data_IF_582770765721
#
_entry.id   IF_582770765721
#
_cell.length_a   1.000
_cell.length_b   1.000
_cell.length_c   1.000
_cell.angle_alpha   90.00
_cell.angle_beta   90.00
_cell.angle_gamma   90.00
#
_symmetry.space_group_name_H-M   'P 1'
#
loop_
_entity.id
_entity.type
_entity.pdbx_description
1 polymer ?
#
# COMPACT_ATOMS: atom_id res chain seq x y z
N UNK A 1 0.34 -9.36 20.13
CA UNK A 1 -0.53 -8.20 19.44
C UNK A 1 -0.35 -9.62 17.98
N UNK A 2 -1.21 -9.76 17.73
CA UNK A 2 -1.27 -11.18 16.40
C UNK A 2 -2.05 -10.22 14.91
N UNK A 3 -2.97 -9.13 15.29
CA UNK A 3 -3.28 -8.47 14.37
C UNK A 3 -3.25 -6.84 14.44
N UNK A 4 -2.99 -5.78 13.74
CA UNK A 4 -3.13 -4.78 13.47
C UNK A 4 -4.39 -4.49 12.47
N UNK A 5 -4.70 -3.23 13.02
CA UNK A 5 -6.37 -3.04 12.58
C UNK A 5 -6.06 -1.55 11.75
N UNK A 6 -6.18 -1.19 10.38
CA UNK A 6 -5.83 -0.78 9.93
C UNK A 6 -6.99 0.41 9.56
N UNK A 7 -7.56 1.32 9.69
CA UNK A 7 -8.68 2.56 9.46
C UNK A 7 -8.73 2.68 8.11
N UNK A 8 -10.14 3.10 7.71
CA UNK A 8 -10.28 4.01 6.43
C UNK A 8 -10.11 5.15 7.02
N UNK A 9 -9.85 5.77 5.85
CA UNK A 9 -9.33 6.91 5.76
C UNK A 9 -10.30 7.80 4.55
N UNK A 10 -11.06 9.01 4.55
CA UNK A 10 -11.83 9.67 3.33
C UNK A 10 -10.59 10.94 2.97
N UNK A 11 -9.97 10.77 2.00
CA UNK A 11 -9.14 11.64 1.05
C UNK A 11 -9.84 13.05 0.83
N UNK A 12 -11.34 13.12 0.45
CA UNK A 12 -12.06 14.32 0.61
C UNK A 12 -12.17 15.24 1.44
N UNK A 13 -12.46 14.26 2.34
CA UNK A 13 -13.05 15.18 3.75
C UNK A 13 -12.07 14.85 4.90
N UNK A 14 -10.76 14.32 4.83
CA UNK A 14 -9.97 14.43 5.92
C UNK A 14 -10.32 13.93 7.08
N UNK A 15 -10.89 13.14 7.14
CA UNK A 15 -11.14 12.33 8.38
C UNK A 15 -11.09 10.77 8.55
N UNK A 16 -10.85 10.42 9.58
CA UNK A 16 -10.97 8.89 9.46
C UNK A 16 -12.81 7.95 9.19
N UNK A 17 -12.82 7.55 8.77
CA UNK A 17 -14.21 6.73 8.51
C UNK A 17 -14.71 5.71 9.54
N UNK A 18 -15.57 4.89 10.40
CA UNK A 18 -16.05 4.24 10.91
C UNK A 18 -16.59 2.51 9.85
N UNK A 19 -15.79 1.93 10.41
CA UNK A 19 -16.35 0.47 9.58
C UNK A 19 -15.30 0.17 8.16
N UNK A 20 -15.57 -0.94 8.08
CA UNK A 20 -14.73 -1.20 6.74
C UNK A 20 -13.35 -1.03 6.83
N UNK A 21 -12.47 -1.59 8.08
CA UNK A 21 -11.69 -1.68 8.48
C UNK A 21 -10.84 -2.97 7.34
N UNK A 22 -9.65 -2.73 7.40
CA UNK A 22 -8.34 -3.93 6.87
C UNK A 22 -7.87 -4.71 8.01
N UNK A 23 -7.37 -5.42 8.31
CA UNK A 23 -6.88 -6.18 9.62
C UNK A 23 -5.74 -6.79 8.95
N UNK A 24 -4.30 -6.61 9.45
CA UNK A 24 -3.17 -7.44 9.33
C UNK A 24 -2.35 -7.98 9.93
N UNK A 25 -2.10 -9.35 9.75
CA UNK A 25 -0.84 -10.14 10.63
C UNK A 25 0.07 -9.00 10.87
N UNK A 26 0.63 -9.31 12.34
CA UNK A 26 1.79 -9.00 12.85
C UNK A 26 2.75 -9.47 12.49
N UNK A 27 2.83 -11.13 12.21
CA UNK A 27 3.79 -11.98 11.62
C UNK A 27 2.91 -12.45 10.27
N UNK A 28 3.09 -12.23 9.36
CA UNK A 28 3.00 -13.31 7.69
C UNK A 28 3.04 -14.48 8.12
N UNK A 29 4.38 -14.87 8.65
CA UNK A 29 4.41 -15.93 9.00
C UNK A 29 3.36 -16.96 9.59
N UNK A 30 3.03 -16.66 10.30
CA UNK A 30 1.93 -17.76 11.06
C UNK A 30 0.52 -17.79 9.58
N UNK A 31 0.25 -17.42 8.81
CA UNK A 31 -0.31 -17.40 7.38
C UNK A 31 -0.13 -18.59 7.11
N UNK A 32 1.44 -18.68 6.19
CA UNK A 32 2.27 -19.99 5.90
C UNK A 32 1.76 -20.94 6.58
N UNK A 33 2.21 -21.01 7.61
CA UNK A 33 2.23 -22.00 8.93
C UNK A 33 0.82 -22.64 8.98
N UNK A 34 -0.84 -22.27 8.87
CA UNK A 34 -1.22 -22.54 9.01
C UNK A 34 -2.44 -22.85 7.45
N UNK A 35 -1.69 -22.64 6.27
CA UNK A 35 -2.78 -22.68 5.18
C UNK A 35 -1.62 -23.99 4.34
N UNK A 36 -2.64 -24.91 4.22
CA UNK A 36 -2.04 -25.93 3.49
C UNK A 36 -2.69 -26.41 2.02
N UNK A 37 -2.99 -25.17 1.55
CA UNK A 37 -3.43 -24.97 0.17
C UNK A 37 -2.51 -24.71 -0.54
N UNK A 38 -1.89 -24.98 -1.46
CA UNK A 38 -1.48 -24.90 -2.51
C UNK A 38 -1.01 -23.72 -3.54
N UNK A 39 -2.65 -23.30 -3.00
CA UNK A 39 -2.96 -22.18 -4.18
C UNK A 39 -2.87 -20.96 -3.57
N UNK A 40 -1.48 -20.49 -2.90
CA UNK A 40 -1.21 -19.14 -2.12
C UNK A 40 -1.31 -18.01 -3.01
N UNK A 41 -2.07 -17.19 -2.63
CA UNK A 41 -2.19 -15.97 -3.57
C UNK A 41 -0.83 -15.07 -3.32
N UNK A 42 -0.07 -14.71 -3.35
CA UNK A 42 1.06 -13.88 -3.09
C UNK A 42 0.77 -12.65 -2.76
N UNK A 43 -0.02 -11.60 -3.42
CA UNK A 43 -0.80 -10.59 -3.54
C UNK A 43 -0.94 -10.18 -1.91
N UNK A 44 -2.07 -10.75 -1.41
CA UNK A 44 -2.15 -10.48 0.02
C UNK A 44 -0.72 -10.38 1.17
N UNK A 45 -0.22 -10.98 1.23
CA UNK A 45 0.96 -11.52 1.83
C UNK A 45 1.78 -10.73 1.64
N UNK A 46 1.85 -10.18 0.46
CA UNK A 46 2.79 -8.81 0.17
C UNK A 46 2.30 -7.44 0.39
N UNK A 47 1.10 -7.21 0.20
CA UNK A 47 0.56 -6.31 0.96
C UNK A 47 0.69 -6.27 2.32
N UNK A 48 0.36 -7.16 3.15
CA UNK A 48 1.11 -7.59 4.37
C UNK A 48 2.04 -6.83 4.97
N UNK A 49 2.93 -7.29 4.45
CA UNK A 49 4.81 -7.12 4.19
C UNK A 49 4.89 -5.94 4.43
N UNK A 50 4.39 -5.09 3.48
CA UNK A 50 4.67 -3.52 3.32
C UNK A 50 3.55 -2.69 4.63
N UNK A 51 2.44 -3.38 5.06
CA UNK A 51 1.93 -2.95 6.12
C UNK A 51 2.80 -3.16 7.06
N UNK A 52 3.19 -4.11 7.69
CA UNK A 52 4.00 -4.09 8.45
C UNK A 52 5.71 -3.70 8.67
N UNK A 53 5.95 -3.50 7.75
CA UNK A 53 7.42 -2.67 7.35
C UNK A 53 7.24 -0.83 7.94
N UNK A 54 6.12 -0.43 6.89
CA UNK A 54 5.61 1.11 7.25
C UNK A 54 5.30 1.29 8.60
N UNK A 55 4.70 0.10 9.08
CA UNK A 55 4.02 0.28 10.46
C UNK A 55 5.73 -0.06 11.63
N UNK A 56 6.40 -0.16 11.33
CA UNK A 56 7.88 -1.02 11.65
C UNK A 56 9.04 0.79 11.76
N UNK A 57 8.54 1.05 10.39
CA UNK A 57 8.96 2.74 10.73
C UNK A 57 8.81 3.80 12.04
N UNK A 58 6.95 3.49 12.00
CA UNK A 58 6.30 4.40 12.80
C UNK A 58 5.44 5.37 12.21
N UNK A 59 5.33 4.60 10.71
CA UNK A 59 4.08 5.96 10.00
C UNK A 59 2.66 5.23 10.43
N UNK A 60 2.22 6.52 10.73
CA UNK A 60 0.34 6.09 10.88
C UNK A 60 -0.30 5.59 9.21
N UNK A 61 -0.69 4.50 9.38
CA UNK A 61 -1.38 3.61 7.89
C UNK A 61 -2.61 3.72 8.00
N UNK A 62 -3.28 4.03 6.99
CA UNK A 62 -4.87 3.73 6.69
C UNK A 62 -5.32 3.00 5.80
N UNK A 63 -6.02 2.72 4.92
CA UNK A 63 -6.73 2.59 3.61
C UNK A 63 -7.26 4.09 3.05
N UNK A 64 -6.81 4.51 2.19
CA UNK A 64 -7.30 5.45 1.58
C UNK A 64 -8.67 5.24 0.73
N UNK A 65 -9.48 6.19 0.93
CA UNK A 65 -11.05 6.11 0.33
C UNK A 65 -11.31 7.27 -0.98
N UNK A 66 -11.53 7.40 -2.16
CA UNK A 66 -11.53 8.42 -2.74
C UNK A 66 -13.23 8.11 -3.49
N UNK A 67 -14.09 8.61 -2.82
CA UNK A 67 -15.35 8.04 -3.24
C UNK A 67 -15.52 6.52 -3.77
N UNK A 68 -15.46 6.40 -4.22
CA UNK A 68 -15.79 4.65 -4.75
C UNK A 68 -14.69 4.19 -4.85
N UNK A 69 -13.83 4.77 -5.13
CA UNK A 69 -12.03 4.43 -5.37
C UNK A 69 -11.61 4.15 -3.85
N UNK A 70 -10.27 3.31 -4.08
CA UNK A 70 -9.77 2.79 -2.74
C UNK A 70 -8.29 2.83 -3.01
N UNK A 71 -7.52 3.27 -2.51
CA UNK A 71 -6.11 3.47 -2.15
C UNK A 71 -5.67 2.62 -0.93
N UNK A 72 -4.35 1.70 -1.45
CA UNK A 72 -4.31 0.38 -0.79
C UNK A 72 -3.86 1.57 0.67
N UNK A 73 -2.76 2.02 0.92
CA UNK A 73 -2.09 2.71 2.24
C UNK A 73 -2.22 4.34 1.71
N UNK A 74 -2.49 4.79 2.60
CA UNK A 74 -2.17 6.54 3.00
C UNK A 74 -1.11 6.11 4.46
N UNK A 75 0.20 6.48 3.98
CA UNK A 75 0.82 6.73 5.16
C UNK A 75 0.91 8.08 5.63
N UNK A 76 1.34 8.07 6.64
CA UNK A 76 1.28 9.92 7.50
C UNK A 76 2.52 10.23 8.45
N UNK A 77 3.11 10.70 8.43
CA UNK A 77 4.19 11.12 9.67
C UNK A 77 4.13 12.57 10.08
N UNK A 78 3.38 12.59 10.85
CA UNK A 78 3.37 14.17 11.05
C UNK A 78 2.29 14.99 9.93
N UNK A 79 2.37 15.95 9.79
CA UNK A 79 2.00 16.49 9.02
C UNK A 79 1.41 16.27 7.43
N UNK A 80 2.44 15.07 6.84
CA UNK A 80 3.27 14.52 5.76
C UNK A 80 2.40 13.70 5.64
N UNK A 81 2.02 13.15 3.97
CA UNK A 81 1.08 12.27 3.64
C UNK A 81 2.06 11.84 2.52
N UNK A 82 1.77 10.27 2.48
CA UNK A 82 2.27 9.82 0.71
C UNK A 82 1.37 8.41 0.89
N UNK A 83 0.44 8.36 -0.74
CA UNK A 83 -0.23 7.88 -1.16
C UNK A 83 0.39 6.87 -1.80
N UNK A 84 0.33 5.21 -1.61
CA UNK A 84 0.55 4.18 -1.75
C UNK A 84 -0.40 2.80 -2.48
N UNK A 85 0.08 2.36 -3.64
CA UNK A 85 -1.13 1.42 -4.43
C UNK A 85 0.00 0.26 -4.11
N UNK A 86 -0.01 -1.17 -4.47
CA UNK A 86 0.86 -2.82 -4.39
C UNK A 86 -0.24 -2.73 -4.74
N UNK A 87 0.96 -3.46 -6.33
CA UNK A 87 0.20 -4.62 -6.97
C UNK A 87 1.37 -5.69 -7.15
N UNK A 88 1.34 -7.13 -7.68
CA UNK A 88 1.85 -7.77 -8.23
C UNK A 88 2.88 -7.59 -9.38
N UNK A 89 2.46 -7.06 -10.53
CA UNK A 89 3.07 -6.93 -11.41
C UNK A 89 1.98 -5.23 -12.27
N UNK A 90 2.38 -4.73 -13.49
CA UNK A 90 1.72 -3.95 -13.99
C UNK A 90 2.19 -3.88 -15.64
N UNK A 91 2.76 -4.40 -15.64
CA UNK A 91 3.08 -5.33 -17.39
C UNK A 91 1.72 -5.25 -18.00
N UNK A 92 0.60 -5.63 -17.54
CA UNK A 92 -0.45 -5.44 -18.07
C UNK A 92 -0.94 -4.70 -18.44
N UNK A 93 -1.47 -3.91 -19.31
CA UNK A 93 -1.90 -2.44 -19.62
C UNK A 93 -3.11 -2.16 -18.61
N UNK A 94 -4.06 -3.28 -18.45
CA UNK A 94 -5.53 -3.38 -17.83
C UNK A 94 -5.36 -2.93 -16.24
N UNK A 95 -4.26 -3.97 -15.48
CA UNK A 95 -3.60 -3.56 -14.52
C UNK A 95 -3.16 -2.28 -14.41
N UNK A 96 -2.25 -1.88 -15.30
CA UNK A 96 -1.56 -0.93 -14.74
C UNK A 96 -2.50 0.24 -14.62
N UNK A 97 -3.61 0.41 -15.51
CA UNK A 97 -4.70 1.56 -15.65
C UNK A 97 -5.32 1.41 -14.54
N UNK A 98 -5.84 0.45 -13.88
CA UNK A 98 -6.80 0.21 -12.61
C UNK A 98 -5.66 0.60 -11.51
N UNK A 99 -4.58 0.55 -11.60
CA UNK A 99 -3.52 0.71 -9.90
C UNK A 99 -3.13 2.37 -10.28
N UNK A 100 -3.14 2.96 -11.31
CA UNK A 100 -2.97 4.37 -11.28
C UNK A 100 -3.98 5.10 -11.13
N UNK A 101 -5.38 4.60 -11.23
CA UNK A 101 -6.53 5.41 -11.23
C UNK A 101 -6.99 6.06 -9.99
N UNK A 102 -6.88 5.85 -9.01
CA UNK A 102 -7.00 5.83 -7.82
C UNK A 102 -6.06 7.36 -7.73
N UNK A 103 -4.64 7.55 -8.32
CA UNK A 103 -3.88 8.54 -8.43
C UNK A 103 -4.37 9.38 -8.90
N UNK A 104 -5.01 9.53 -10.20
CA UNK A 104 -5.35 10.39 -11.26
C UNK A 104 -6.25 11.23 -10.27
N UNK A 105 -7.04 10.77 -9.21
CA UNK A 105 -8.28 11.46 -8.92
C UNK A 105 -7.58 12.59 -7.32
N UNK A 106 -5.89 11.95 -6.96
CA UNK A 106 -5.85 13.25 -6.21
C UNK A 106 -4.84 14.42 -6.50
N UNK A 107 -5.39 15.61 -6.42
CA UNK A 107 -4.75 16.41 -6.94
C UNK A 107 -3.81 17.44 -5.93
N UNK A 108 -3.66 16.88 -5.04
CA UNK A 108 -2.78 17.31 -4.00
C UNK A 108 -1.03 17.27 -4.84
N UNK A 109 0.07 18.17 -3.39
CA UNK A 109 1.09 17.72 -4.16
C UNK A 109 1.66 16.54 -3.34
N UNK A 110 1.07 15.72 -2.78
CA UNK A 110 1.88 14.98 -2.08
C UNK A 110 2.40 13.48 -2.38
N UNK A 111 3.59 12.86 -2.70
CA UNK A 111 3.92 11.56 -3.01
C UNK A 111 2.91 10.37 -2.91
N UNK A 112 3.16 10.08 -4.53
CA UNK A 112 2.52 8.58 -4.90
C UNK A 112 3.32 7.22 -5.15
N UNK A 113 3.34 6.75 -4.50
CA UNK A 113 3.94 5.12 -4.77
C UNK A 113 3.14 3.74 -5.30
N UNK A 114 3.76 3.19 -6.58
CA UNK A 114 3.28 2.43 -6.56
C UNK A 114 4.70 0.94 -6.21
N UNK A 115 4.38 0.16 -5.55
CA UNK A 115 5.17 -1.40 -5.12
C UNK A 115 4.41 -2.26 -6.30
N UNK A 116 5.71 -3.05 -6.67
CA UNK A 116 5.18 -4.32 -7.88
C UNK A 116 6.42 -4.74 -7.59
N UNK A 117 6.38 -6.44 -8.01
CA UNK A 117 8.14 -7.35 -8.11
C UNK A 117 8.07 -6.93 -9.58
N UNK A 118 7.61 -5.69 -10.59
CA UNK A 118 8.28 -5.88 -11.22
C UNK A 118 9.92 -5.85 -11.84
N UNK A 119 11.07 -6.24 -11.99
CA UNK A 119 12.17 -6.00 -12.48
C UNK A 119 12.61 -4.89 -12.47
N UNK A 120 12.03 -4.03 -13.43
CA UNK A 120 12.33 -2.78 -14.11
C UNK A 120 11.51 -1.94 -14.37
N UNK A 121 10.79 -1.26 -12.84
CA UNK A 121 9.54 -0.35 -12.75
C UNK A 121 10.00 1.20 -13.61
N UNK A 122 9.23 1.72 -13.88
CA UNK A 122 9.15 2.61 -14.89
C UNK A 122 7.95 3.58 -14.28
N UNK A 123 8.88 4.65 -13.96
CA UNK A 123 8.29 6.06 -13.85
C UNK A 123 7.11 6.47 -14.83
N UNK A 124 5.59 6.53 -14.59
CA UNK A 124 4.19 7.61 -14.83
C UNK A 124 4.04 8.63 -14.15
N UNK A 125 3.24 9.52 -14.99
CA UNK A 125 2.21 10.32 -14.67
C UNK A 125 3.42 10.85 -12.68
N UNK A 126 4.22 11.21 -12.96
CA UNK A 126 4.99 11.29 -11.33
C UNK A 126 4.68 10.43 -10.14
N UNK A 127 4.39 9.31 -10.56
CA UNK A 127 3.80 8.31 -9.50
C UNK A 127 5.59 7.34 -9.11
N UNK A 128 6.00 7.51 -8.15
CA UNK A 128 7.60 6.64 -7.71
C UNK A 128 6.93 5.39 -7.67
N UNK A 129 7.61 4.52 -8.66
CA UNK A 129 7.59 2.88 -9.30
C UNK A 129 8.34 2.07 -8.48
N UNK A 130 8.56 1.44 -7.78
CA UNK A 130 9.53 0.61 -6.69
C UNK A 130 9.62 -0.92 -6.82
N UNK A 131 10.46 -1.11 -6.93
CA UNK A 131 10.18 -2.90 -6.48
C UNK A 131 10.19 -2.77 -5.18
N UNK A 132 9.23 -3.84 -4.74
CA UNK A 132 9.20 -4.22 -3.38
C UNK A 132 10.05 -4.71 -2.85
N UNK A 133 10.61 -5.96 -3.52
CA UNK A 133 11.33 -6.28 -2.93
C UNK A 133 13.14 -5.89 -2.31
N UNK A 134 13.40 -5.00 -3.11
CA UNK A 134 14.44 -4.14 -2.38
C UNK A 134 14.07 -3.21 -1.97
N UNK A 135 12.71 -2.47 -1.90
CA UNK A 135 12.43 -1.51 -1.11
C UNK A 135 12.60 -2.14 1.12
N UNK A 136 12.05 -3.33 0.72
CA UNK A 136 11.92 -4.08 1.72
C UNK A 136 13.33 -4.45 2.29
N UNK A 137 13.98 -5.30 1.37
CA UNK A 137 15.06 -5.45 1.71
C UNK A 137 16.84 -4.60 2.52
N UNK A 138 16.11 -3.29 1.69
CA UNK A 138 17.12 -1.86 2.05
C UNK A 138 16.32 -1.25 3.39
N UNK A 139 15.41 -1.54 4.02
CA UNK A 139 14.71 -0.99 4.84
C UNK A 139 14.44 0.31 4.71
N UNK A 140 14.14 0.41 3.46
CA UNK A 140 13.40 1.42 2.86
C UNK A 140 12.56 2.19 3.80
N UNK A 141 12.30 3.56 3.53
CA UNK A 141 11.78 4.77 4.03
C UNK A 141 10.72 5.10 3.21
N UNK A 142 9.27 5.64 3.37
CA UNK A 142 8.80 7.08 2.33
C UNK A 142 9.93 8.46 2.38
N UNK A 143 10.01 9.01 1.34
CA UNK A 143 9.99 9.85 0.87
C UNK A 143 8.83 11.20 1.02
N UNK A 144 8.63 11.55 1.82
CA UNK A 144 7.20 13.14 1.66
C UNK A 144 7.13 14.06 1.12
N UNK A 145 8.79 14.26 0.50
CA UNK A 145 9.10 15.67 -0.03
C UNK A 145 8.90 15.48 -1.85
#
# INVERSE_FOLDING_TARGET
KILYKCPRFDLKSRKSLRGGEKYYLADPGIRFARNTDTRVSYGPSLENALYTHLRSKGYDVSVGTIGKLECDFIVRKRNQYAYIQMSMSVQDPQVEEREYRPFSKLADGYPKYLFTLDPLPLQRDGVRHLNLMEFLQNDGDIDFD
#
